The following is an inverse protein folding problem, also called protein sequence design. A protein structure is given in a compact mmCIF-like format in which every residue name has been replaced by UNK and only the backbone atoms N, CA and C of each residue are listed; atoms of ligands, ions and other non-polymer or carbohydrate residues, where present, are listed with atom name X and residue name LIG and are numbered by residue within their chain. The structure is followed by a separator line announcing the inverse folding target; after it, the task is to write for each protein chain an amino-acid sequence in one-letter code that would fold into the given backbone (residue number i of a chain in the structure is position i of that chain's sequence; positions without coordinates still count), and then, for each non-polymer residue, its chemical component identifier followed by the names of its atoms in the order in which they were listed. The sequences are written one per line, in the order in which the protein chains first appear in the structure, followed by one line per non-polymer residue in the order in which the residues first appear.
data_IF_030318331909
#
_entry.id   IF_030318331909
#
_cell.length_a   1.000
_cell.length_b   1.000
_cell.length_c   1.000
_cell.angle_alpha   90.00
_cell.angle_beta   90.00
_cell.angle_gamma   90.00
#
_symmetry.space_group_name_H-M   'P 1'
#
loop_
_entity.id
_entity.type
_entity.pdbx_description
1 polymer ?
#
# COMPACT_ATOMS: atom_id res chain seq x y z
N UNK A 1 46.87 -17.90 -5.11
CA UNK A 1 45.51 -19.28 -5.30
C UNK A 1 44.50 -18.88 -5.22
N UNK A 2 44.10 -19.32 -6.65
CA UNK A 2 42.52 -19.08 -6.75
C UNK A 2 41.52 -19.76 -5.27
N UNK A 3 40.74 -18.68 -5.23
CA UNK A 3 39.70 -19.35 -3.69
C UNK A 3 38.41 -20.35 -4.96
N UNK A 4 38.20 -21.49 -4.03
CA UNK A 4 37.29 -22.35 -4.67
C UNK A 4 36.42 -21.76 -5.37
N UNK A 5 35.74 -22.28 -6.04
CA UNK A 5 34.07 -21.63 -6.59
C UNK A 5 33.59 -21.45 -5.44
N UNK A 6 33.50 -22.59 -4.63
CA UNK A 6 32.09 -22.60 -3.54
C UNK A 6 32.29 -21.88 -2.51
N UNK A 7 33.57 -21.83 -2.24
CA UNK A 7 34.10 -20.79 -1.32
C UNK A 7 33.59 -19.28 -1.67
N UNK A 8 33.46 -18.72 -2.97
CA UNK A 8 33.03 -17.51 -2.89
C UNK A 8 31.95 -17.25 -3.28
N UNK A 9 31.00 -18.25 -3.14
CA UNK A 9 29.66 -18.59 -3.06
C UNK A 9 28.78 -18.50 -1.98
N UNK A 10 29.56 -19.22 -1.18
CA UNK A 10 29.28 -19.37 0.56
C UNK A 10 29.79 -17.54 1.34
N UNK A 11 31.05 -16.88 1.01
CA UNK A 11 31.29 -15.56 1.14
C UNK A 11 29.76 -14.95 0.96
N UNK A 12 29.63 -14.68 -0.87
CA UNK A 12 28.54 -13.80 -1.19
C UNK A 12 27.15 -14.20 -0.61
N UNK A 13 26.84 -15.47 -0.60
CA UNK A 13 25.35 -15.54 0.36
C UNK A 13 25.42 -15.17 1.49
N UNK A 14 26.22 -15.24 2.62
CA UNK A 14 26.61 -14.70 4.10
C UNK A 14 26.50 -13.01 4.25
N UNK A 15 27.42 -12.64 3.28
CA UNK A 15 27.36 -11.62 3.17
C UNK A 15 25.79 -10.81 2.46
N UNK A 16 25.20 -11.42 1.68
CA UNK A 16 23.64 -11.01 1.11
C UNK A 16 22.46 -11.27 2.27
N UNK A 17 22.80 -12.38 2.96
CA UNK A 17 21.59 -12.53 3.78
C UNK A 17 20.56 -11.60 4.67
N UNK A 18 21.99 -11.20 5.54
CA UNK A 18 21.56 -9.61 6.42
C UNK A 18 21.13 -8.73 5.47
N UNK A 19 21.60 -8.03 4.11
CA UNK A 19 21.23 -6.97 3.08
C UNK A 19 19.76 -7.72 2.57
N UNK A 20 19.58 -8.70 2.45
CA UNK A 20 18.36 -9.24 2.33
C UNK A 20 16.95 -9.40 3.03
N UNK A 21 17.70 -9.97 4.19
CA UNK A 21 16.31 -9.53 5.66
C UNK A 21 16.22 -8.35 5.80
N UNK A 22 17.14 -7.00 5.87
CA UNK A 22 16.55 -5.66 6.17
C UNK A 22 16.03 -5.37 5.47
N UNK A 23 16.20 -5.41 3.89
CA UNK A 23 15.25 -5.17 2.59
C UNK A 23 13.95 -5.59 2.42
N UNK A 24 13.55 -7.26 3.24
CA UNK A 24 12.27 -7.58 3.09
C UNK A 24 11.88 -6.56 4.64
N UNK A 25 12.47 -6.13 5.86
CA UNK A 25 12.06 -6.20 7.36
C UNK A 25 11.69 -4.53 6.61
N UNK A 26 12.05 -3.53 5.65
CA UNK A 26 11.79 -2.33 5.78
C UNK A 26 10.93 -2.03 5.07
N UNK A 27 10.08 -3.42 4.03
CA UNK A 27 9.15 -3.34 2.85
C UNK A 27 7.79 -3.86 3.99
N UNK A 28 8.40 -5.03 4.73
CA UNK A 28 7.11 -4.80 5.78
C UNK A 28 6.58 -4.23 6.82
N UNK A 29 7.70 -3.13 7.23
CA UNK A 29 7.10 -2.38 8.02
C UNK A 29 6.39 -1.14 7.06
N UNK A 30 6.81 -0.96 6.27
CA UNK A 30 6.13 0.02 5.02
C UNK A 30 5.13 -0.22 4.93
N UNK A 31 4.59 -1.59 4.24
CA UNK A 31 3.11 -2.16 4.19
C UNK A 31 2.72 -1.84 5.74
N UNK A 32 3.04 -2.59 6.60
CA UNK A 32 2.32 -1.77 7.94
C UNK A 32 1.65 -0.53 8.21
N UNK A 33 3.01 0.24 8.14
CA UNK A 33 2.83 1.70 8.55
C UNK A 33 1.78 2.02 7.50
N UNK A 34 1.80 1.89 6.26
CA UNK A 34 1.32 2.66 4.94
C UNK A 34 -0.39 1.88 5.44
N UNK A 35 -0.83 0.03 5.35
CA UNK A 35 -1.85 0.13 6.01
C UNK A 35 -2.50 0.47 7.30
N UNK A 36 -1.71 0.74 8.17
CA UNK A 36 -2.42 1.37 9.47
C UNK A 36 -2.81 2.66 9.05
N UNK A 37 -2.00 3.69 8.22
CA UNK A 37 -2.27 5.02 8.32
C UNK A 37 -3.53 5.14 6.85
N UNK A 38 -3.61 4.18 6.23
CA UNK A 38 -4.74 3.78 5.24
C UNK A 38 -6.80 3.38 6.38
N UNK A 39 -6.15 2.48 7.27
CA UNK A 39 -6.93 2.11 7.85
C UNK A 39 -7.42 3.18 8.98
N UNK A 40 -6.51 4.52 9.60
CA UNK A 40 -6.78 5.24 9.92
C UNK A 40 -7.98 5.95 9.35
N UNK A 41 -7.34 6.57 8.11
CA UNK A 41 -8.13 6.92 7.15
C UNK A 41 -9.65 6.46 6.91
N UNK A 42 -9.38 5.86 6.90
CA UNK A 42 -11.29 4.78 6.42
C UNK A 42 -12.00 5.15 7.59
N UNK A 43 -11.29 5.36 8.96
CA UNK A 43 -12.23 4.97 10.06
C UNK A 43 -12.43 6.52 10.00
N UNK A 44 -12.12 7.89 9.54
CA UNK A 44 -12.58 8.84 9.42
C UNK A 44 -13.75 9.04 8.87
N UNK A 45 -15.15 9.40 8.77
CA UNK A 45 -16.07 9.45 8.51
C UNK A 45 -15.28 10.19 7.21
N UNK A 46 -16.36 10.27 6.26
CA UNK A 46 -16.51 10.95 4.88
C UNK A 46 -18.03 11.89 5.43
N UNK A 47 -17.93 12.69 4.82
CA UNK A 47 -19.28 13.27 4.38
C UNK A 47 -20.57 12.91 4.12
N UNK A 48 -19.96 12.02 3.38
CA UNK A 48 -20.69 10.44 2.39
C UNK A 48 -21.06 9.69 3.39
N UNK A 49 -20.61 9.09 4.22
CA UNK A 49 -20.59 7.93 5.14
C UNK A 49 -21.25 8.50 6.61
N UNK A 50 -20.85 9.85 6.61
CA UNK A 50 -21.75 10.64 8.13
C UNK A 50 -23.37 10.32 7.56
N UNK A 51 -24.14 11.07 6.65
CA UNK A 51 -25.16 10.70 6.36
C UNK A 51 -26.07 9.02 6.65
N UNK A 52 -24.60 8.63 7.17
CA UNK A 52 -25.82 7.10 7.00
C UNK A 52 -25.30 6.89 8.00
N UNK A 53 -24.77 7.38 8.93
CA UNK A 53 -24.41 7.30 10.46
C UNK A 53 -26.08 8.09 11.42
N UNK A 54 -26.77 7.14 11.73
CA UNK A 54 -27.68 6.89 12.34
C UNK A 54 -28.98 6.45 11.29
N UNK A 55 -28.82 6.08 10.17
CA UNK A 55 -29.74 5.26 9.22
C UNK A 55 -29.74 3.63 9.00
N UNK A 56 -28.65 3.62 8.79
CA UNK A 56 -27.55 1.92 9.27
C UNK A 56 -27.82 1.59 10.65
N UNK A 57 -28.57 0.76 10.72
CA UNK A 57 -28.98 0.04 12.00
C UNK A 57 -28.68 -2.05 11.82
N UNK A 58 -27.72 -1.89 12.84
CA UNK A 58 -27.05 -1.03 13.53
C UNK A 58 -25.58 -1.03 13.45
N UNK A 59 -24.98 0.49 14.22
CA UNK A 59 -23.96 1.20 13.35
C UNK A 59 -22.42 0.32 13.23
N UNK A 60 -22.30 -0.57 13.93
CA UNK A 60 -21.41 -1.51 14.04
C UNK A 60 -21.01 -2.33 12.43
N UNK A 61 -22.07 -2.33 11.66
CA UNK A 61 -22.10 -3.03 10.47
C UNK A 61 -21.74 -1.80 9.33
N UNK A 62 -21.78 -0.22 9.32
CA UNK A 62 -21.08 0.37 9.24
C UNK A 62 -19.47 0.55 9.30
N UNK A 63 -19.38 0.69 10.58
CA UNK A 63 -17.46 0.68 11.10
C UNK A 63 -17.29 -1.19 10.08
N UNK A 64 -17.72 -2.04 10.35
CA UNK A 64 -17.59 -3.04 9.41
C UNK A 64 -17.46 -2.95 7.54
N UNK A 65 -18.18 -2.60 7.44
CA UNK A 65 -18.12 -1.85 5.97
C UNK A 65 -17.22 -1.18 5.50
N UNK A 66 -16.35 -0.01 6.54
CA UNK A 66 -15.33 0.91 6.58
C UNK A 66 -13.89 -0.12 6.45
N UNK A 67 -13.76 -0.68 7.45
CA UNK A 67 -12.94 -1.54 7.68
C UNK A 67 -13.01 -2.66 6.55
N UNK A 68 -13.77 -3.17 6.12
CA UNK A 68 -13.71 -4.26 5.07
C UNK A 68 -13.38 -3.80 3.60
N UNK A 69 -13.76 -2.43 3.28
CA UNK A 69 -12.91 -1.62 2.28
C UNK A 69 -12.05 -0.95 2.37
N UNK A 70 -11.45 -0.77 3.55
CA UNK A 70 -9.99 -0.54 3.94
C UNK A 70 -9.36 -1.61 3.82
N UNK A 71 -9.84 -2.47 4.13
CA UNK A 71 -8.71 -3.70 4.26
C UNK A 71 -8.28 -4.48 2.43
N UNK A 72 -9.87 -4.46 1.52
CA UNK A 72 -9.50 -4.05 0.39
C UNK A 72 -9.13 -3.52 -0.43
N UNK A 73 -8.98 -1.90 -0.35
CA UNK A 73 -8.10 -1.20 -0.55
C UNK A 73 -6.66 -1.62 -0.53
N UNK A 74 -6.53 -1.98 0.60
CA UNK A 74 -4.86 -2.22 0.85
C UNK A 74 -4.30 -3.53 -0.31
N UNK A 75 -5.37 -4.59 0.27
CA UNK A 75 -4.20 -5.96 -0.18
C UNK A 75 -4.53 -5.99 -1.84
N UNK A 76 -5.81 -5.65 -2.73
CA UNK A 76 -5.92 -5.11 -3.97
C UNK A 76 -5.76 -4.60 -4.67
N UNK A 77 -5.40 -3.06 -4.10
CA UNK A 77 -5.17 -2.07 -4.88
C UNK A 77 -3.64 -1.49 -4.30
N UNK A 78 -3.69 -1.11 -3.11
CA UNK A 78 -2.65 -0.63 -2.26
C UNK A 78 -0.73 -1.42 -2.15
N UNK A 79 -1.60 -3.04 -2.07
CA UNK A 79 -0.21 -3.55 -2.14
C UNK A 79 0.62 -3.65 -3.72
N UNK A 80 0.04 -4.35 -4.98
CA UNK A 80 0.50 -4.26 -5.98
C UNK A 80 1.24 -2.76 -6.31
N UNK A 81 0.10 -2.00 -6.31
CA UNK A 81 0.64 -0.23 -6.63
C UNK A 81 1.97 -0.01 -6.01
N UNK A 82 2.35 -0.25 -4.51
CA UNK A 82 3.45 -0.24 -3.70
C UNK A 82 4.38 -1.26 -4.22
N UNK A 83 4.30 -2.02 -5.01
CA UNK A 83 4.96 -3.10 -4.84
C UNK A 83 5.36 -2.81 -6.94
N UNK A 84 4.72 -2.47 -7.38
CA UNK A 84 4.68 -2.03 -9.19
C UNK A 84 5.80 -0.78 -9.20
N UNK A 85 5.25 0.12 -7.75
CA UNK A 85 6.58 1.28 -8.11
C UNK A 85 7.95 1.13 -7.72
N UNK A 86 8.57 0.02 -6.63
CA UNK A 86 9.30 -0.36 -5.55
C UNK A 86 9.99 -1.19 -6.99
N UNK A 87 9.66 -1.87 -7.72
CA UNK A 87 10.14 -2.64 -8.92
C UNK A 87 10.61 -2.38 -10.12
N UNK A 88 9.85 -1.29 -10.40
CA UNK A 88 10.37 -0.40 -12.19
C UNK A 88 11.28 0.64 -11.46
N UNK A 89 11.37 1.35 -10.44
CA UNK A 89 11.90 2.59 -9.77
C UNK A 89 12.46 2.48 -8.41
N UNK A 90 13.26 1.50 -8.17
CA UNK A 90 13.58 1.27 -6.83
C UNK A 90 14.83 1.94 -6.20
N UNK A 91 15.18 2.74 -6.94
CA UNK A 91 16.26 4.00 -6.62
C UNK A 91 16.01 5.55 -7.04
N UNK A 92 14.80 5.77 -7.53
CA UNK A 92 14.02 6.92 -7.87
C UNK A 92 12.72 7.10 -6.72
N UNK A 93 12.53 7.72 -5.86
CA UNK A 93 11.40 7.09 -4.53
C UNK A 93 10.13 8.41 -5.68
N UNK A 94 10.92 9.79 -5.52
CA UNK A 94 9.43 10.43 -6.65
C UNK A 94 8.97 9.79 -7.97
N UNK A 95 9.53 8.66 -8.76
CA UNK A 95 9.14 8.18 -10.11
C UNK A 95 8.19 6.30 -9.14
N UNK A 96 8.76 5.93 -8.19
CA UNK A 96 7.82 4.75 -7.84
C UNK A 96 6.90 5.17 -7.06
N UNK A 97 7.11 6.45 -6.49
CA UNK A 97 5.30 7.30 -6.10
C UNK A 97 4.55 7.86 -7.37
N UNK A 98 4.77 7.83 -8.15
CA UNK A 98 3.98 8.55 -9.36
C UNK A 98 3.39 7.31 -10.25
N UNK A 99 4.30 5.88 -10.13
CA UNK A 99 3.55 4.85 -10.81
C UNK A 99 3.07 3.93 -9.88
N UNK A 100 3.58 4.10 -8.74
CA UNK A 100 2.33 3.26 -7.86
C UNK A 100 0.79 4.19 -7.66
N UNK A 101 0.97 5.39 -7.72
CA UNK A 101 0.31 6.27 -7.81
C UNK A 101 -1.02 6.24 -9.06
N UNK A 102 -0.36 6.10 -10.36
CA UNK A 102 -1.08 5.54 -11.41
C UNK A 102 -1.42 4.04 -11.49
N UNK A 103 -0.84 3.61 -11.55
CA UNK A 103 -1.22 2.27 -10.95
C UNK A 103 -2.61 1.76 -9.53
N UNK A 104 -2.40 2.53 -8.17
CA UNK A 104 -3.71 2.70 -7.76
C UNK A 104 -4.59 2.87 -8.34
N UNK A 105 -4.78 4.51 -9.04
CA UNK A 105 -5.96 4.93 -10.00
C UNK A 105 -6.40 3.70 -10.41
N UNK A 106 -5.76 3.48 -11.63
CA UNK A 106 -6.45 2.45 -12.67
C UNK A 106 -7.37 1.12 -11.76
N UNK A 107 -6.79 0.51 -10.52
CA UNK A 107 -6.92 -0.30 -9.96
C UNK A 107 -8.36 0.07 -8.81
N UNK A 108 -8.06 0.76 -8.27
CA UNK A 108 -9.73 1.91 -7.68
C UNK A 108 -10.51 1.72 -8.57
N UNK A 109 -10.00 2.85 -9.61
CA UNK A 109 -11.08 2.68 -10.60
C UNK A 109 -12.04 1.51 -11.22
N UNK A 110 -11.54 0.16 -11.63
CA UNK A 110 -11.63 -0.71 -11.95
C UNK A 110 -12.71 -1.50 -10.56
N UNK A 111 -12.29 -0.99 -9.79
CA UNK A 111 -12.98 -1.71 -8.41
C UNK A 111 -14.40 -0.79 -7.82
N UNK A 112 -13.91 0.48 -7.98
CA UNK A 112 -15.37 1.52 -7.80
C UNK A 112 -16.28 1.07 -8.66
N UNK A 113 -15.61 0.98 -10.31
CA UNK A 113 -16.58 0.94 -11.53
C UNK A 113 -17.40 -0.55 -10.91
N UNK A 114 -17.10 -1.64 -10.81
CA UNK A 114 -16.88 -2.88 -10.58
C UNK A 114 -17.94 -3.18 -9.45
N UNK A 115 -18.53 -2.32 -8.35
CA UNK A 115 -19.24 -2.14 -7.64
C UNK A 115 -20.28 -0.74 -7.67
N UNK A 116 -19.88 -0.54 -8.76
CA UNK A 116 -21.55 0.50 -9.27
C UNK A 116 -21.32 1.69 -8.36
N UNK A 117 -19.96 2.19 -8.04
CA UNK A 117 -19.32 3.12 -7.42
C UNK A 117 -19.27 4.11 -8.69
N UNK A 118 -19.62 5.49 -8.40
CA UNK A 118 -19.29 6.91 -9.05
C UNK A 118 -17.89 7.65 -9.12
N UNK A 119 -17.43 8.75 -9.92
CA UNK A 119 -16.51 9.25 -9.30
C UNK A 119 -15.98 9.56 -8.53
N UNK A 120 -16.69 10.43 -7.42
CA UNK A 120 -16.61 11.08 -6.25
C UNK A 120 -16.34 10.04 -5.18
N UNK A 121 -16.66 8.67 -5.15
CA UNK A 121 -16.13 7.61 -4.52
C UNK A 121 -14.89 7.31 -5.29
N UNK A 122 -14.57 7.22 -5.92
CA UNK A 122 -13.25 6.58 -6.68
C UNK A 122 -12.20 8.16 -6.43
N UNK A 123 -12.69 9.03 -6.04
CA UNK A 123 -11.52 10.38 -5.81
C UNK A 123 -11.26 10.33 -4.15
N UNK A 124 -12.22 9.58 -3.51
CA UNK A 124 -12.13 9.26 -1.79
C UNK A 124 -10.94 8.23 -1.66
N UNK A 125 -11.39 7.30 -2.54
CA UNK A 125 -10.35 6.32 -2.18
C UNK A 125 -9.06 7.05 -2.55
N UNK A 126 -8.77 7.13 -3.97
CA UNK A 126 -7.50 7.75 -4.47
C UNK A 126 -6.91 8.73 -3.52
N UNK A 127 -7.64 9.70 -2.67
CA UNK A 127 -7.04 10.49 -2.01
C UNK A 127 -6.06 9.70 -0.44
N UNK A 128 -7.02 8.88 0.11
CA UNK A 128 -6.67 7.52 1.15
C UNK A 128 -5.54 7.34 0.61
N UNK A 129 -5.47 6.33 -0.54
CA UNK A 129 -3.93 5.41 -1.11
C UNK A 129 -3.17 6.15 -1.55
N UNK A 130 -3.33 7.63 -1.87
CA UNK A 130 -2.26 8.82 -2.17
C UNK A 130 -1.27 9.53 -0.84
N UNK A 131 -2.26 9.67 0.10
CA UNK A 131 -1.66 9.85 1.58
C UNK A 131 -0.89 8.71 2.16
N UNK A 132 -1.59 7.37 1.90
CA UNK A 132 -0.91 5.65 2.50
C UNK A 132 0.34 5.56 1.45
N UNK A 133 0.38 5.57 0.55
CA UNK A 133 1.62 5.97 -0.45
C UNK A 133 2.80 6.45 -0.11
N UNK A 134 2.39 7.61 -0.02
CA UNK A 134 3.82 8.59 0.36
C UNK A 134 4.13 8.15 1.43
N UNK A 135 3.49 7.38 2.51
CA UNK A 135 4.10 6.88 3.68
C UNK A 135 4.89 5.45 3.26
N UNK A 136 4.22 5.28 2.88
CA UNK A 136 5.08 3.37 2.00
C UNK A 136 6.32 4.43 1.64
N UNK A 137 6.36 5.22 0.59
CA UNK A 137 7.84 4.81 -0.06
C UNK A 137 8.55 6.35 0.81
N UNK A 138 7.91 7.02 2.00
CA UNK A 138 8.79 7.72 2.85
C UNK A 138 10.09 7.13 3.47
N UNK A 139 8.67 5.72 4.26
CA UNK A 139 9.34 4.21 4.54
C UNK A 139 10.71 3.66 3.57
N UNK A 140 10.19 3.50 2.55
CA UNK A 140 10.92 2.28 1.80
C UNK A 140 12.31 3.26 1.40
N UNK A 141 12.16 5.07 1.69
CA UNK A 141 13.53 6.07 1.54
C UNK A 141 14.87 6.43 2.40
N UNK A 142 14.23 5.77 3.38
CA UNK A 142 15.42 5.72 4.86
C UNK A 142 16.22 5.00 4.71
N UNK A 143 16.42 3.95 3.31
CA UNK A 143 17.21 2.81 3.02
C UNK A 143 18.04 3.03 2.20
#
# INVERSE_FOLDING_TARGET
MDVPREVRIEEALTRALPRLSLRTGVHLLAMHVSGFVLLGLFLVPTPSSAALYGTVEPPALLVLAMLLTGALAHVVVQLPAALLGTLVHRHHPVRAYGTALAAAGALSGVAVAALGGGWAGWLDVMLRLALSLACYVAVVRKR
#
